data_IF_734404045765
#
_entry.id   IF_734404045765
#
_cell.length_a   1.000
_cell.length_b   1.000
_cell.length_c   1.000
_cell.angle_alpha   90.00
_cell.angle_beta   90.00
_cell.angle_gamma   90.00
#
_symmetry.space_group_name_H-M   'P 1'
#
loop_
_entity.id
_entity.type
_entity.pdbx_description
1 polymer ?
#
# COMPACT_ATOMS: atom_id res chain seq x y z
N UNK A 1 -4.50 -3.95 -30.37
CA UNK A 1 -4.40 -3.67 -29.00
C UNK A 1 -5.00 -5.39 -28.80
N UNK A 2 -4.29 -5.91 -28.04
CA UNK A 2 -4.26 -7.07 -27.30
C UNK A 2 -4.91 -7.82 -26.08
N UNK A 3 -6.45 -7.44 -26.12
CA UNK A 3 -6.86 -7.91 -24.70
C UNK A 3 -6.03 -9.36 -24.21
N UNK A 4 -5.44 -8.35 -23.08
CA UNK A 4 -5.32 -9.51 -21.50
C UNK A 4 -6.16 -10.21 -21.36
N UNK A 5 -5.71 -11.79 -21.11
CA UNK A 5 -7.02 -12.49 -20.94
C UNK A 5 -6.94 -12.37 -19.33
N UNK A 6 -7.85 -12.29 -18.83
CA UNK A 6 -8.54 -12.22 -17.56
C UNK A 6 -7.77 -13.30 -16.86
N UNK A 7 -6.78 -13.53 -15.54
CA UNK A 7 -6.02 -14.30 -14.95
C UNK A 7 -6.39 -14.05 -13.50
N UNK A 8 -7.20 -14.77 -12.94
CA UNK A 8 -7.20 -14.23 -11.30
C UNK A 8 -5.85 -14.20 -10.95
N UNK A 9 -5.43 -13.21 -10.93
CA UNK A 9 -4.07 -13.13 -10.53
C UNK A 9 -3.74 -13.16 -8.62
N UNK A 10 -3.11 -13.70 -8.41
CA UNK A 10 -2.76 -13.91 -6.97
C UNK A 10 -1.98 -13.50 -7.07
N UNK A 11 -1.22 -13.64 -5.50
CA UNK A 11 0.08 -12.43 -5.23
C UNK A 11 0.86 -13.27 -5.22
N UNK A 12 2.56 -13.38 -5.80
CA UNK A 12 3.38 -13.85 -5.52
C UNK A 12 4.21 -14.45 -4.39
N UNK A 13 3.44 -14.05 -3.33
CA UNK A 13 4.10 -14.12 -1.84
C UNK A 13 3.20 -15.26 -1.07
N UNK A 14 3.49 -16.08 -0.03
CA UNK A 14 2.58 -16.60 0.43
C UNK A 14 1.68 -16.18 1.78
N UNK A 15 3.00 -15.52 2.42
CA UNK A 15 2.14 -14.21 3.96
C UNK A 15 1.37 -13.30 3.63
N UNK A 16 0.47 -13.45 2.84
CA UNK A 16 -0.83 -12.78 2.72
C UNK A 16 -1.28 -11.99 4.41
N UNK A 17 -1.56 -10.98 4.31
CA UNK A 17 -1.38 -9.80 5.13
C UNK A 17 -1.02 -10.08 5.91
N UNK A 18 0.12 -10.22 6.35
CA UNK A 18 1.23 -10.69 7.44
C UNK A 18 1.96 -9.21 7.65
N UNK A 19 2.01 -8.04 6.96
CA UNK A 19 1.62 -6.92 7.24
C UNK A 19 0.85 -6.13 8.43
N UNK A 20 -0.05 -6.66 8.80
CA UNK A 20 -0.70 -6.42 10.10
C UNK A 20 -0.40 -7.18 11.60
N UNK A 21 0.78 -8.41 11.15
CA UNK A 21 0.75 -8.93 12.24
C UNK A 21 1.74 -8.09 13.08
N UNK A 22 1.87 -7.98 14.60
CA UNK A 22 2.41 -7.06 15.33
C UNK A 22 3.41 -7.55 15.72
N UNK A 23 4.02 -8.93 14.90
CA UNK A 23 5.67 -9.43 15.07
C UNK A 23 6.02 -9.14 13.67
N UNK A 24 5.64 -8.53 13.03
CA UNK A 24 6.62 -8.52 11.36
C UNK A 24 7.53 -8.45 11.55
N UNK A 25 7.85 -7.65 12.83
CA UNK A 25 9.39 -6.72 12.55
C UNK A 25 10.52 -8.15 13.32
N UNK A 26 9.75 -8.96 14.60
CA UNK A 26 10.81 -10.14 14.99
C UNK A 26 10.72 -11.47 13.77
N UNK A 27 9.59 -11.67 13.43
CA UNK A 27 9.27 -12.59 12.94
C UNK A 27 8.53 -12.71 11.38
N UNK A 28 9.37 -12.24 10.60
CA UNK A 28 8.91 -11.71 9.15
C UNK A 28 9.00 -12.90 8.35
N UNK A 29 8.22 -13.00 7.37
CA UNK A 29 7.58 -14.21 6.40
C UNK A 29 9.44 -14.58 5.58
N UNK A 30 9.14 -15.83 5.87
CA UNK A 30 10.66 -16.46 4.94
C UNK A 30 11.40 -15.98 4.35
N UNK A 31 12.70 -15.42 4.36
CA UNK A 31 13.71 -14.38 3.20
C UNK A 31 13.09 -13.43 2.54
N UNK A 32 12.26 -12.75 3.42
CA UNK A 32 12.01 -11.62 3.69
C UNK A 32 12.78 -10.65 4.43
N UNK A 33 12.61 -9.16 4.01
CA UNK A 33 13.44 -8.10 4.84
C UNK A 33 12.28 -7.23 5.23
N UNK A 34 11.82 -7.34 6.52
CA UNK A 34 10.85 -6.32 7.31
C UNK A 34 11.46 -4.87 7.48
N UNK A 35 10.16 -3.88 7.31
CA UNK A 35 10.64 -2.46 7.36
C UNK A 35 9.62 -1.66 8.34
N UNK A 36 9.07 -0.95 8.88
CA UNK A 36 8.47 -0.20 9.40
C UNK A 36 8.82 1.21 10.14
N UNK A 37 7.96 2.30 9.29
CA UNK A 37 8.60 3.57 9.69
C UNK A 37 6.55 4.22 10.07
N UNK A 38 6.53 4.59 10.90
CA UNK A 38 5.43 5.70 11.74
C UNK A 38 6.31 7.62 11.54
N UNK A 39 5.29 8.18 11.12
CA UNK A 39 5.64 9.66 10.85
C UNK A 39 4.37 10.55 11.62
N UNK A 40 3.89 11.54 12.47
CA UNK A 40 3.35 12.15 12.80
C UNK A 40 3.07 13.21 11.85
N UNK A 41 1.46 13.30 10.71
CA UNK A 41 1.61 14.22 10.03
C UNK A 41 1.11 15.35 10.22
N UNK A 42 0.11 15.45 11.59
CA UNK A 42 -0.25 16.51 12.04
C UNK A 42 -1.68 16.19 13.15
N UNK A 43 -2.59 16.75 12.99
CA UNK A 43 -3.69 16.56 14.27
C UNK A 43 -5.06 16.96 13.68
N UNK A 44 -6.12 16.37 14.64
CA UNK A 44 -7.53 16.68 14.02
C UNK A 44 -8.31 15.79 13.14
N UNK A 45 -9.19 15.96 13.10
CA UNK A 45 -10.34 15.07 12.04
C UNK A 45 -9.91 15.64 10.76
N UNK A 46 -10.02 17.31 10.63
CA UNK A 46 -9.38 17.92 8.90
C UNK A 46 -8.55 16.90 8.25
N UNK A 47 -7.61 17.24 9.20
CA UNK A 47 -6.22 16.45 8.97
C UNK A 47 -6.24 15.07 8.57
N UNK A 48 -6.63 14.20 8.96
CA UNK A 48 -7.36 12.53 8.79
C UNK A 48 -8.16 12.55 7.23
N UNK A 49 -9.44 12.96 7.99
CA UNK A 49 -10.03 13.10 6.27
C UNK A 49 -9.66 13.36 5.03
N UNK A 50 -8.32 14.73 5.08
CA UNK A 50 -7.55 14.49 3.82
C UNK A 50 -6.39 13.89 3.42
N UNK A 51 -5.88 13.45 4.62
CA UNK A 51 -4.45 12.22 4.57
C UNK A 51 -5.34 11.12 4.13
N UNK A 52 -6.65 10.49 4.34
CA UNK A 52 -7.08 9.46 4.09
C UNK A 52 -7.69 9.81 2.85
N UNK A 53 -8.48 10.68 2.42
CA UNK A 53 -8.85 11.51 0.87
C UNK A 53 -7.30 11.05 0.01
N UNK A 54 -6.25 11.29 0.03
CA UNK A 54 -5.10 11.63 -0.65
C UNK A 54 -4.46 10.14 -0.56
N UNK A 55 -4.36 9.06 0.37
CA UNK A 55 -3.96 7.74 0.66
C UNK A 55 -5.23 6.77 -0.58
N UNK A 56 -6.45 7.05 -0.08
CA UNK A 56 -7.10 6.10 -1.06
C UNK A 56 -7.30 6.60 -2.77
N UNK A 57 -6.93 7.64 -2.65
CA UNK A 57 -7.02 8.32 -3.99
C UNK A 57 -5.28 8.01 -5.11
N UNK A 58 -4.63 7.33 -4.11
CA UNK A 58 -3.50 6.20 -4.37
C UNK A 58 -2.61 7.44 -4.36
N UNK A 59 -2.49 8.43 -3.61
CA UNK A 59 -2.10 9.83 -3.43
C UNK A 59 -0.18 9.23 -3.13
N UNK A 60 -0.08 8.07 -2.33
CA UNK A 60 1.51 7.51 -1.89
C UNK A 60 1.91 7.25 -3.06
N UNK A 61 1.38 6.52 -3.92
CA UNK A 61 2.21 6.10 -5.14
C UNK A 61 2.21 6.99 -5.95
N UNK A 62 1.20 8.08 -6.64
CA UNK A 62 1.77 9.02 -7.33
C UNK A 62 2.63 10.35 -6.92
N UNK A 63 2.81 10.44 -5.79
CA UNK A 63 3.52 11.13 -5.33
C UNK A 63 4.94 10.91 -5.23
N UNK A 64 5.04 9.67 -4.80
CA UNK A 64 6.42 8.64 -4.97
C UNK A 64 6.97 8.78 -6.82
N UNK A 65 6.53 9.75 -7.36
CA UNK A 65 6.91 9.47 -8.89
C UNK A 65 6.06 7.96 -9.71
N UNK A 66 5.27 7.51 -9.31
CA UNK A 66 4.59 6.49 -10.24
C UNK A 66 3.46 6.50 -10.74
N UNK A 67 3.54 6.30 -12.14
CA UNK A 67 2.26 6.47 -13.02
C UNK A 67 1.75 5.07 -12.93
N UNK A 68 0.16 5.45 -12.58
CA UNK A 68 -0.61 4.19 -12.29
C UNK A 68 -1.19 4.05 -13.69
N UNK A 69 -1.75 2.89 -14.21
CA UNK A 69 -2.19 2.22 -15.44
C UNK A 69 -2.33 0.95 -14.95
N UNK A 70 -3.74 0.76 -15.80
CA UNK A 70 -4.50 -0.56 -15.54
C UNK A 70 -5.26 -0.73 -14.57
N UNK A 71 -6.00 -0.02 -13.87
CA UNK A 71 -6.34 0.04 -12.49
C UNK A 71 -7.70 -0.88 -12.85
N UNK A 72 -8.03 -1.70 -11.86
CA UNK A 72 -8.84 -2.92 -12.43
C UNK A 72 -9.90 -3.24 -11.12
N UNK A 73 -11.02 -2.69 -10.67
CA UNK A 73 -11.00 -3.25 -9.34
C UNK A 73 -11.58 -4.70 -9.31
N UNK A 74 -11.90 -4.87 -8.49
CA UNK A 74 -12.43 -6.84 -7.82
C UNK A 74 -13.83 -6.83 -8.96
N UNK A 75 -13.86 -8.09 -9.56
CA UNK A 75 -15.00 -8.29 -10.65
C UNK A 75 -15.77 -8.92 -9.60
N UNK A 76 -16.65 -7.87 -8.75
CA UNK A 76 -18.15 -9.12 -7.50
C UNK A 76 -17.11 -9.52 -6.32
N UNK A 77 -17.97 -10.02 -5.92
CA UNK A 77 -17.83 -10.12 -3.72
C UNK A 77 -16.16 -10.99 -3.61
N UNK A 78 -15.62 -11.11 -4.95
CA UNK A 78 -14.47 -12.21 -5.05
C UNK A 78 -13.51 -11.91 -4.08
N UNK A 79 -13.14 -10.52 -3.15
CA UNK A 79 -12.21 -10.54 -2.43
C UNK A 79 -12.25 -9.39 -0.92
N UNK A 80 -13.02 -9.92 0.05
CA UNK A 80 -12.87 -9.00 1.13
C UNK A 80 -11.98 -8.91 2.04
N UNK A 81 -10.55 -8.85 1.66
CA UNK A 81 -9.81 -8.96 2.31
C UNK A 81 -9.44 -9.76 3.39
N UNK A 82 -8.25 -9.85 3.82
CA UNK A 82 -8.06 -10.61 5.56
C UNK A 82 -7.86 -9.64 6.18
N UNK A 83 -8.51 -9.38 7.19
CA UNK A 83 -8.07 -8.42 8.64
C UNK A 83 -7.99 -9.12 9.69
N UNK A 84 -7.52 -8.36 10.67
CA UNK A 84 -6.84 -8.64 12.09
C UNK A 84 -7.23 -7.74 13.11
N UNK A 85 -7.89 -8.33 14.18
CA UNK A 85 -7.57 -7.43 15.53
C UNK A 85 -6.44 -7.67 15.82
N UNK A 86 -6.70 -6.63 17.01
CA UNK A 86 -5.76 -6.16 17.94
C UNK A 86 -4.55 -7.71 18.86
N UNK A 87 -5.64 -8.27 18.29
CA UNK A 87 -5.05 -9.73 19.65
C UNK A 87 -4.61 -10.96 18.42
N UNK A 88 -4.98 -10.39 16.86
CA UNK A 88 -4.41 -10.73 16.08
C UNK A 88 -5.11 -12.18 15.12
N UNK A 89 -6.49 -12.39 15.86
CA UNK A 89 -7.58 -12.72 15.68
C UNK A 89 -8.14 -12.63 13.88
N UNK A 90 -8.43 -13.33 13.08
CA UNK A 90 -9.28 -12.84 11.79
C UNK A 90 -10.26 -12.02 12.01
N UNK A 91 -11.05 -11.24 11.90
CA UNK A 91 -12.41 -10.51 11.82
C UNK A 91 -12.81 -10.73 10.29
N UNK A 92 -13.52 -10.68 10.09
CA UNK A 92 -14.89 -10.22 9.45
C UNK A 92 -14.38 -8.87 8.32
N UNK A 93 -13.59 -8.63 7.13
CA UNK A 93 -13.39 -7.82 6.89
C UNK A 93 -14.82 -6.53 7.18
N UNK A 94 -14.81 -5.06 7.88
CA UNK A 94 -15.37 -4.00 7.44
C UNK A 94 -16.28 -3.73 6.68
N UNK A 95 -17.18 -4.50 6.14
CA UNK A 95 -18.07 -4.57 5.13
C UNK A 95 -19.29 -3.30 5.04
N UNK A 96 -18.61 -1.94 4.83
CA UNK A 96 -19.81 -1.48 3.82
C UNK A 96 -19.01 -1.77 2.57
N UNK A 97 -20.01 -1.97 2.09
CA UNK A 97 -20.17 -2.57 0.61
C UNK A 97 -20.16 -1.07 0.25
N UNK A 98 -18.99 -0.04 0.26
CA UNK A 98 -18.52 1.06 -0.50
C UNK A 98 -18.78 1.12 -2.39
N UNK A 99 -19.94 2.02 -2.15
CA UNK A 99 -19.63 2.30 -3.70
C UNK A 99 -18.65 2.43 -4.14
N UNK A 100 -18.19 1.77 -5.59
CA UNK A 100 -16.80 1.97 -5.83
C UNK A 100 -16.55 3.84 -6.37
N UNK A 101 -15.54 4.72 -5.54
CA UNK A 101 -15.16 5.81 -6.09
C UNK A 101 -14.40 5.75 -7.35
N UNK A 102 -14.67 7.11 -7.52
CA UNK A 102 -13.54 7.32 -9.11
C UNK A 102 -12.87 8.96 -8.10
N UNK A 103 -11.96 8.81 -8.96
CA UNK A 103 -11.22 10.38 -9.29
C UNK A 103 -12.08 11.47 -10.51
N UNK A 104 -11.93 12.60 -10.76
CA UNK A 104 -11.66 13.16 -11.69
C UNK A 104 -11.37 13.14 -12.98
N UNK A 105 -10.03 11.80 -13.18
CA UNK A 105 -9.89 11.10 -14.53
C UNK A 105 -10.27 9.85 -14.78
N UNK A 106 -11.54 9.41 -13.50
CA UNK A 106 -12.49 8.58 -13.75
C UNK A 106 -11.35 7.21 -13.23
N UNK A 107 -10.46 7.55 -12.84
CA UNK A 107 -9.43 6.03 -11.62
C UNK A 107 -10.23 5.69 -10.49
N UNK A 108 -10.90 4.54 -10.38
CA UNK A 108 -11.46 4.06 -9.03
C UNK A 108 -10.46 4.31 -7.92
N UNK A 109 -10.46 5.07 -7.02
CA UNK A 109 -10.19 4.52 -5.43
C UNK A 109 -9.72 3.60 -4.77
N UNK A 110 -8.83 3.23 -4.26
CA UNK A 110 -8.57 1.90 -3.41
C UNK A 110 -9.63 1.04 -3.34
N UNK A 111 -9.91 -0.15 -3.57
CA UNK A 111 -10.67 -0.85 -2.72
C UNK A 111 -10.28 -2.58 -2.91
N UNK A 112 -10.29 -3.22 -1.83
CA UNK A 112 -10.18 -4.56 -1.48
C UNK A 112 -10.13 -5.19 -3.12
N UNK A 113 -8.99 -5.42 -3.59
CA UNK A 113 -9.01 -6.77 -4.29
C UNK A 113 -8.62 -5.97 -5.80
N UNK A 114 -8.79 -4.59 -5.88
CA UNK A 114 -8.11 -3.88 -6.93
C UNK A 114 -6.66 -4.09 -7.59
N UNK A 115 -6.42 -4.50 -8.67
CA UNK A 115 -5.45 -4.49 -9.27
C UNK A 115 -4.87 -3.58 -10.09
N UNK A 116 -3.55 -3.39 -10.03
CA UNK A 116 -3.33 -2.09 -10.37
C UNK A 116 -1.64 -2.21 -10.91
N UNK A 117 -1.22 -1.80 -12.01
CA UNK A 117 0.49 -1.80 -12.58
C UNK A 117 1.11 -0.43 -12.22
N UNK A 118 1.67 -0.12 -11.64
CA UNK A 118 2.83 1.10 -11.54
C UNK A 118 3.96 0.84 -12.14
N UNK A 119 4.23 2.18 -12.97
CA UNK A 119 5.54 2.24 -13.67
C UNK A 119 6.46 3.77 -13.70
N UNK A 120 7.61 3.25 -13.11
CA UNK A 120 8.73 4.65 -13.21
C UNK A 120 9.44 4.27 -11.86
N UNK A 121 10.91 4.95 -11.90
CA UNK A 121 11.64 5.04 -11.03
C UNK A 121 11.44 6.33 -9.65
N UNK A 122 11.88 5.92 -8.51
CA UNK A 122 12.31 6.36 -7.46
C UNK A 122 13.80 6.49 -7.72
N UNK A 123 14.69 8.18 -7.25
CA UNK A 123 15.68 7.74 -7.59
C UNK A 123 16.62 7.22 -8.02
N UNK A 124 16.65 6.75 -9.13
CA UNK A 124 17.26 5.51 -10.09
C UNK A 124 16.47 4.46 -9.58
N UNK A 125 16.28 3.88 -8.85
CA UNK A 125 15.30 2.39 -8.84
C UNK A 125 14.12 2.36 -9.29
N UNK A 126 14.11 0.95 -9.65
CA UNK A 126 13.13 0.86 -10.15
C UNK A 126 12.11 0.01 -9.78
N UNK A 127 10.52 1.16 -10.06
CA UNK A 127 10.02 0.71 -9.46
C UNK A 127 8.60 -0.09 -10.49
N UNK A 128 8.48 -0.27 -10.94
CA UNK A 128 7.33 -1.07 -12.02
C UNK A 128 7.16 -2.24 -10.99
N UNK A 129 5.45 -2.61 -10.88
CA UNK A 129 5.49 -3.18 -10.34
C UNK A 129 3.89 -3.69 -11.06
N UNK A 130 2.96 -4.94 -11.11
CA UNK A 130 1.80 -5.25 -10.99
C UNK A 130 1.39 -5.43 -9.29
N UNK A 131 0.39 -4.86 -8.88
CA UNK A 131 -0.24 -4.85 -7.26
C UNK A 131 -1.28 -5.25 -7.16
N UNK A 132 -1.63 -6.05 -6.20
CA UNK A 132 -3.49 -6.22 -5.87
C UNK A 132 -3.26 -5.56 -4.68
N UNK A 133 -4.51 -5.00 -4.51
CA UNK A 133 -4.91 -4.19 -2.75
C UNK A 133 -5.55 -5.79 -2.14
N UNK A 134 -4.61 -5.61 -0.82
CA UNK A 134 -5.15 -6.96 0.16
C UNK A 134 -6.45 -6.94 0.83
N UNK A 135 -5.70 -5.70 1.65
CA UNK A 135 -7.13 -5.40 2.23
C UNK A 135 -7.57 -3.55 1.86
N UNK A 136 -8.73 -3.32 2.84
CA UNK A 136 -8.81 -2.00 2.51
C UNK A 136 -9.36 -1.65 3.64
N UNK A 137 -9.16 -0.47 4.95
CA UNK A 137 -9.74 -0.51 5.99
C UNK A 137 -10.52 1.24 5.80
N UNK A 138 -11.68 1.28 6.20
CA UNK A 138 -12.33 2.75 6.06
C UNK A 138 -12.84 3.24 7.12
N UNK A 139 -12.39 3.33 9.19
CA UNK A 139 -13.18 3.39 9.47
C UNK A 139 -12.46 4.89 10.39
N UNK A 140 -13.86 5.18 11.71
CA UNK A 140 -13.97 6.67 11.59
C UNK A 140 -12.39 7.26 11.99
N UNK A 141 -12.08 6.46 12.95
CA UNK A 141 -10.34 7.27 13.20
C UNK A 141 -8.81 6.84 12.58
N UNK A 142 -9.11 5.68 11.46
CA UNK A 142 -8.06 4.67 10.60
C UNK A 142 -8.82 4.26 9.43
N UNK A 143 -7.74 4.87 8.31
CA UNK A 143 -7.97 4.29 7.11
C UNK A 143 -6.33 4.01 6.45
N UNK A 144 -6.49 2.66 5.29
CA UNK A 144 -5.68 2.74 4.80
C UNK A 144 -5.85 1.24 3.88
N UNK A 145 -4.51 0.53 3.71
CA UNK A 145 -4.57 -0.46 2.48
C UNK A 145 -3.54 -0.90 2.63
N UNK A 146 -3.20 -2.39 2.05
CA UNK A 146 -2.36 -3.49 1.69
C UNK A 146 -1.94 -3.37 0.26
N UNK A 147 -0.88 -3.28 -0.33
CA UNK A 147 -0.41 -3.84 -1.41
C UNK A 147 0.57 -4.65 -1.71
N UNK A 148 0.04 -5.91 -2.37
CA UNK A 148 0.70 -7.51 -2.67
C UNK A 148 1.47 -7.31 -4.00
N UNK A 149 2.71 -7.82 -4.36
CA UNK A 149 3.14 -8.21 -5.23
C UNK A 149 2.42 -9.38 -6.25
N UNK A 150 2.11 -8.85 -6.97
CA UNK A 150 1.65 -10.35 -8.34
C UNK A 150 2.75 -10.41 -9.16
N UNK A 151 3.51 -9.19 -9.61
CA UNK A 151 4.41 -9.58 -10.70
C UNK A 151 5.42 -8.36 -11.06
N UNK A 152 5.99 -8.35 -12.03
CA UNK A 152 7.18 -7.37 -12.86
C UNK A 152 7.88 -6.60 -11.59
N UNK A 153 7.68 -6.82 -10.25
CA UNK A 153 8.65 -5.89 -9.56
C UNK A 153 10.17 -6.78 -9.52
N UNK A 154 10.68 -5.81 -8.84
CA UNK A 154 12.27 -6.88 -8.55
C UNK A 154 12.52 -7.07 -6.99
N UNK A 155 11.56 -7.13 -6.05
CA UNK A 155 10.86 -7.90 -5.15
C UNK A 155 9.66 -8.18 -5.09
N UNK A 156 9.14 -9.32 -4.42
CA UNK A 156 8.20 -9.64 -3.93
C UNK A 156 7.79 -9.57 -2.67
N UNK A 157 6.13 -9.12 -1.98
CA UNK A 157 6.24 -8.48 -0.71
C UNK A 157 4.83 -8.33 -0.67
N UNK A 158 4.74 -7.15 0.54
CA UNK A 158 3.62 -6.41 0.69
C UNK A 158 3.97 -5.77 1.24
N UNK A 159 3.01 -4.23 1.25
CA UNK A 159 3.39 -2.94 1.93
C UNK A 159 2.01 -2.19 2.36
N UNK A 160 1.91 -2.20 3.47
CA UNK A 160 0.65 -1.63 4.20
C UNK A 160 1.24 -0.19 4.38
N UNK A 161 -0.14 0.73 4.42
CA UNK A 161 -0.05 2.26 4.34
C UNK A 161 -1.23 2.32 5.18
N UNK A 162 -0.95 3.10 6.30
CA UNK A 162 -2.13 3.88 7.16
C UNK A 162 -1.89 5.12 7.81
N UNK A 163 -3.17 5.90 8.20
CA UNK A 163 -2.91 6.47 8.55
C UNK A 163 -4.31 6.51 9.69
N UNK A 164 -4.02 7.14 10.75
CA UNK A 164 -4.50 7.01 12.16
C UNK A 164 -4.84 7.94 12.76
N UNK A 165 -6.00 8.60 13.25
CA UNK A 165 -6.27 9.78 14.24
C UNK A 165 -6.31 9.15 15.50
N UNK A 166 -5.40 9.27 16.17
CA UNK A 166 -5.43 9.09 17.96
C UNK A 166 -6.23 9.80 18.89
N UNK A 167 -6.32 8.76 20.03
CA UNK A 167 -7.00 9.79 21.25
C UNK A 167 -6.64 11.19 21.48
N UNK A 168 -5.69 11.00 21.58
CA UNK A 168 -4.99 12.58 21.86
C UNK A 168 -4.54 13.34 20.75
N UNK A 169 -5.41 13.32 19.55
CA UNK A 169 -5.84 14.19 18.38
C UNK A 169 -4.69 14.19 17.59
N UNK A 170 -3.30 13.39 17.42
CA UNK A 170 -2.61 13.33 16.79
C UNK A 170 -2.88 12.12 15.14
N UNK A 171 -2.63 12.93 14.66
CA UNK A 171 -2.75 12.15 13.14
C UNK A 171 -1.06 11.68 12.68
N UNK A 172 -1.05 10.29 12.48
CA UNK A 172 -0.44 9.45 12.16
C UNK A 172 -0.38 8.42 10.41
N UNK A 173 0.55 8.29 9.92
CA UNK A 173 1.12 7.95 8.95
C UNK A 173 1.75 7.05 9.06
N UNK A 174 1.59 5.62 8.81
CA UNK A 174 2.67 4.37 9.57
C UNK A 174 2.75 3.66 7.79
N UNK A 175 4.26 3.17 7.76
CA UNK A 175 3.99 2.03 6.41
C UNK A 175 4.59 1.17 6.92
N UNK A 176 4.07 -0.13 6.97
CA UNK A 176 4.99 -1.59 7.07
C UNK A 176 4.93 -2.08 5.46
N UNK A 177 6.29 -3.06 6.07
CA UNK A 177 6.55 -3.50 4.41
C UNK A 177 7.53 -4.95 4.83
N UNK A 178 6.91 -6.11 3.89
CA UNK A 178 8.10 -7.01 4.11
C UNK A 178 8.65 -7.52 2.58
N UNK A 179 9.35 -7.58 2.05
CA UNK A 179 9.94 -8.20 0.65
C UNK A 179 11.07 -8.82 0.48
N UNK A 180 11.13 -9.46 -0.65
CA UNK A 180 12.14 -10.66 -1.03
C UNK A 180 12.76 -10.12 -2.32
N UNK A 181 13.79 -9.93 -2.50
CA UNK A 181 14.25 -9.66 -3.97
C UNK A 181 14.38 -11.05 -4.95
N UNK A 182 13.92 -10.22 -6.22
CA UNK A 182 13.13 -11.36 -7.13
C UNK A 182 14.30 -11.25 -8.36
N UNK A 183 14.96 -9.88 -8.38
CA UNK A 183 16.01 -9.60 -9.44
C UNK A 183 17.16 -9.80 -9.08
N UNK A 184 18.29 -11.04 -10.03
CA UNK A 184 19.30 -11.35 -9.74
C UNK A 184 20.42 -10.11 -9.04
N UNK A 185 20.45 -8.84 -9.71
CA UNK A 185 21.17 -7.96 -8.81
C UNK A 185 20.70 -7.58 -7.83
N UNK A 186 19.60 -7.62 -7.18
CA UNK A 186 18.89 -7.26 -5.83
C UNK A 186 18.92 -8.68 -4.83
N UNK A 187 18.92 -9.39 -5.52
CA UNK A 187 19.40 -10.49 -4.79
C UNK A 187 21.30 -10.96 -4.13
N UNK A 188 22.30 -10.10 -5.30
CA UNK A 188 23.41 -10.21 -4.67
C UNK A 188 23.82 -8.94 -4.36
N UNK A 189 22.70 -7.84 -3.85
CA UNK A 189 23.13 -6.41 -3.40
C UNK A 189 22.08 -5.80 -2.56
N UNK A 190 21.60 -6.74 -1.65
CA UNK A 190 21.18 -6.50 -0.72
C UNK A 190 20.66 -4.47 0.15
N UNK A 191 21.75 -3.81 0.25
CA UNK A 191 21.97 -2.73 0.18
C UNK A 191 21.01 -2.00 -0.41
N UNK A 192 20.55 -2.24 -2.08
CA UNK A 192 19.81 -1.48 -3.35
C UNK A 192 18.22 -2.16 -2.52
N UNK A 193 18.14 -3.37 -1.76
CA UNK A 193 16.43 -3.21 -1.68
C UNK A 193 16.29 -2.29 -0.53
N UNK A 194 17.39 -1.61 0.30
CA UNK A 194 16.83 -1.47 1.85
C UNK A 194 16.81 0.06 1.26
N UNK A 195 17.80 1.04 0.40
CA UNK A 195 18.01 2.23 -0.51
C UNK A 195 16.48 2.36 -0.98
N UNK A 196 16.13 1.25 -2.23
CA UNK A 196 14.83 1.79 -3.09
C UNK A 196 13.52 1.63 -1.68
N UNK A 197 13.71 0.56 -0.86
CA UNK A 197 12.60 0.93 -0.19
C UNK A 197 12.54 2.70 0.76
N UNK A 198 13.47 2.88 1.26
CA UNK A 198 13.86 4.08 1.79
C UNK A 198 13.40 5.23 1.14
N UNK A 199 13.70 5.30 -0.31
CA UNK A 199 13.35 5.72 -1.36
C UNK A 199 11.29 6.29 -1.01
N UNK A 200 10.96 5.21 -1.89
CA UNK A 200 9.75 4.64 -2.04
C UNK A 200 9.03 5.34 -0.46
N UNK A 201 9.52 5.05 0.68
CA UNK A 201 9.14 5.71 2.15
C UNK A 201 9.12 6.77 1.97
N UNK A 202 9.73 8.03 1.89
CA UNK A 202 10.65 8.93 1.63
C UNK A 202 9.31 9.37 0.94
N UNK A 203 8.87 9.28 -0.53
CA UNK A 203 8.19 9.45 -1.66
C UNK A 203 6.57 9.88 -1.11
N UNK A 204 6.17 8.42 -0.72
CA UNK A 204 5.10 8.27 0.03
C UNK A 204 4.70 9.50 1.59
N UNK A 205 5.42 9.51 2.05
CA UNK A 205 5.25 10.58 3.21
C UNK A 205 5.41 11.93 2.76
N UNK A 206 5.93 12.32 1.64
CA UNK A 206 6.09 13.51 1.26
C UNK A 206 4.64 13.91 0.35
N UNK A 207 3.98 12.75 -0.14
CA UNK A 207 2.38 12.64 -1.11
C UNK A 207 1.87 13.03 0.46
N UNK A 208 1.61 12.49 1.72
CA UNK A 208 0.67 12.37 2.11
C UNK A 208 0.90 13.60 4.01
N UNK A 209 2.04 13.77 3.60
CA UNK A 209 1.71 14.96 4.56
C UNK A 209 2.11 16.31 4.43
N UNK A 210 1.19 16.89 4.84
CA UNK A 210 1.00 18.56 4.29
C UNK A 210 2.35 19.42 4.76
N UNK A 211 3.47 18.84 5.20
CA UNK A 211 4.63 19.32 5.83
C UNK A 211 5.34 19.63 4.17
N UNK A 212 5.15 18.67 3.45
CA UNK A 212 5.58 19.07 1.82
C UNK A 212 5.15 19.26 0.70
N UNK A 213 3.69 19.39 1.19
CA UNK A 213 2.86 20.41 0.45
C UNK A 213 3.43 21.77 -0.14
N UNK A 214 4.09 21.86 -1.07
CA UNK A 214 4.89 23.50 -1.46
C UNK A 214 3.45 24.03 -2.12
N UNK A 215 2.96 25.04 -1.48
CA UNK A 215 1.97 25.98 -2.50
C UNK A 215 2.55 25.96 -3.90
N UNK A 216 0.63 25.61 -4.24
CA UNK A 216 0.31 25.85 -5.18
C UNK A 216 0.84 27.16 -6.45
#
# INVERSE_FOLDING_TARGET
>A
MRRGTFRDETVDYAAVGATQASDLLQYPPERSIPAHESWRIGSGEARFRSAGDALLSWGAQRGAGLQLTDVRPASGPGYAGVAFDAEGTPVAPSRREAEQRYDADGTPYVGAGTTVRVHGRIRGHRADAELRVIFCVEEARRVGFALGTVGGSVVSGEESFMVEWRENDEVWFTVRAFDAPTAALYRLMPPLVRRRRRELFLGYLRAISPLYTTGS
#
